data_IF_172473691233
#
_entry.id   IF_172473691233
#
_cell.length_a   1.000
_cell.length_b   1.000
_cell.length_c   1.000
_cell.angle_alpha   90.00
_cell.angle_beta   90.00
_cell.angle_gamma   90.00
#
_symmetry.space_group_name_H-M   'P 1'
#
loop_
_entity.id
_entity.type
_entity.pdbx_description
1 polymer ?
#
# COMPACT_ATOMS: atom_id res chain seq x y z
N UNK A 1 12.89 -4.73 -26.27
CA UNK A 1 11.53 -4.87 -25.34
C UNK A 1 10.93 -3.82 -26.10
N UNK A 2 9.64 -3.88 -26.36
CA UNK A 2 8.16 -3.06 -26.81
C UNK A 2 7.97 -2.98 -24.79
N UNK A 3 8.36 -1.81 -24.23
CA UNK A 3 8.22 -1.78 -23.17
C UNK A 3 7.13 -0.64 -23.00
N UNK A 4 6.45 -0.08 -24.69
CA UNK A 4 5.16 0.84 -24.38
C UNK A 4 4.06 -0.20 -24.48
N UNK A 5 3.98 -1.42 -24.86
CA UNK A 5 2.72 -2.39 -25.38
C UNK A 5 2.50 -3.03 -23.61
N UNK A 6 3.70 -3.13 -22.41
CA UNK A 6 3.82 -4.12 -21.44
C UNK A 6 2.93 -2.98 -20.93
N UNK A 7 3.93 -1.36 -20.30
CA UNK A 7 3.29 -0.95 -19.82
C UNK A 7 1.62 -0.32 -19.74
N UNK A 8 1.36 -0.48 -21.18
CA UNK A 8 -0.60 -0.24 -21.46
C UNK A 8 -1.01 -1.67 -20.85
N UNK A 9 -0.60 -2.74 -20.69
CA UNK A 9 -1.38 -4.01 -20.32
C UNK A 9 -1.29 -3.91 -18.93
N UNK A 10 -0.34 -3.30 -18.29
CA UNK A 10 -0.29 -3.66 -16.94
C UNK A 10 -0.73 -2.19 -16.53
N UNK A 11 -1.28 -0.84 -16.66
CA UNK A 11 -2.44 -0.19 -16.63
C UNK A 11 -3.68 -0.42 -16.93
N UNK A 12 -3.81 -1.19 -17.91
CA UNK A 12 -5.09 -1.43 -18.29
C UNK A 12 -5.78 -2.78 -17.00
N UNK A 13 -4.88 -3.71 -16.37
CA UNK A 13 -4.77 -4.81 -15.46
C UNK A 13 -5.03 -4.22 -14.46
N UNK A 14 -4.46 -2.78 -14.17
CA UNK A 14 -4.70 -2.05 -12.61
C UNK A 14 -6.22 -1.08 -12.76
N UNK A 15 -6.62 -0.54 -14.17
CA UNK A 15 -7.65 0.18 -14.27
C UNK A 15 -9.08 -1.19 -14.21
N UNK A 16 -8.89 -2.38 -14.72
CA UNK A 16 -9.80 -3.29 -14.61
C UNK A 16 -10.02 -3.95 -12.90
N UNK A 17 -8.94 -4.02 -12.31
CA UNK A 17 -9.04 -4.20 -10.98
C UNK A 17 -9.38 -3.37 -9.88
N UNK A 18 -9.27 -2.30 -10.13
CA UNK A 18 -10.05 -0.97 -9.47
C UNK A 18 -11.44 -1.07 -9.48
N UNK A 19 -11.40 -1.06 -10.90
CA UNK A 19 -13.12 -0.77 -11.10
C UNK A 19 -14.12 -2.14 -10.76
N UNK A 20 -13.61 -3.20 -11.01
CA UNK A 20 -14.38 -4.35 -10.42
C UNK A 20 -14.43 -4.46 -9.23
N UNK A 21 -13.69 -3.58 -8.65
CA UNK A 21 -13.46 -3.69 -6.26
C UNK A 21 -14.56 -2.95 -6.24
N UNK A 22 -14.64 -1.68 -7.09
CA UNK A 22 -15.58 -0.61 -7.00
C UNK A 22 -16.81 -1.25 -7.01
N UNK A 23 -17.46 -1.52 -8.16
CA UNK A 23 -18.06 -2.17 -8.65
C UNK A 23 -19.29 -3.33 -7.74
N UNK A 24 -18.18 -4.42 -7.27
CA UNK A 24 -18.52 -5.50 -6.59
C UNK A 24 -18.20 -5.46 -5.16
N UNK A 25 -18.61 -3.98 -4.06
CA UNK A 25 -18.53 -3.84 -3.10
C UNK A 25 -16.97 -4.58 -2.17
N UNK A 26 -16.30 -3.69 -1.47
CA UNK A 26 -15.33 -3.66 -1.13
C UNK A 26 -14.65 -4.98 -0.27
N UNK A 27 -14.08 -5.93 -1.85
CA UNK A 27 -12.99 -7.14 -1.39
C UNK A 27 -12.07 -6.81 -1.18
N UNK A 28 -11.05 -7.41 -0.54
CA UNK A 28 -9.49 -7.11 -0.33
C UNK A 28 -8.98 -6.99 -2.13
N UNK A 29 -8.15 -6.19 -2.32
CA UNK A 29 -7.29 -6.09 -3.29
C UNK A 29 -5.90 -7.49 -3.11
N UNK A 30 -6.46 -8.90 -3.20
CA UNK A 30 -5.83 -9.85 -2.71
C UNK A 30 -5.05 -10.36 -4.02
N UNK A 31 -5.64 -9.87 -5.44
CA UNK A 31 -4.79 -9.75 -6.89
C UNK A 31 -5.66 -11.08 -7.63
N UNK A 32 -6.82 -11.55 -7.41
CA UNK A 32 -7.86 -12.78 -7.76
C UNK A 32 -8.39 -12.49 -9.01
N UNK A 33 -8.47 -10.94 -9.24
CA UNK A 33 -9.31 -9.75 -10.34
C UNK A 33 -8.48 -9.88 -11.43
N UNK A 34 -7.20 -9.77 -11.18
CA UNK A 34 -6.04 -9.31 -12.06
C UNK A 34 -5.57 -10.56 -12.46
N UNK A 35 -5.12 -11.46 -11.51
CA UNK A 35 -4.95 -12.86 -11.98
C UNK A 35 -6.10 -13.12 -13.17
N UNK A 36 -7.06 -13.60 -13.20
CA UNK A 36 -8.11 -13.89 -14.17
C UNK A 36 -7.75 -13.06 -15.09
N UNK A 37 -8.05 -11.25 -15.60
CA UNK A 37 -7.50 -10.92 -16.43
C UNK A 37 -5.97 -11.26 -17.14
N UNK A 38 -5.32 -11.55 -16.18
CA UNK A 38 -4.21 -11.87 -17.29
C UNK A 38 -4.22 -13.66 -17.83
N UNK A 39 -4.90 -15.00 -16.97
CA UNK A 39 -5.20 -15.81 -17.24
C UNK A 39 -5.69 -15.52 -18.61
N UNK A 40 -6.75 -14.60 -19.16
CA UNK A 40 -7.60 -14.16 -20.37
C UNK A 40 -6.96 -13.72 -21.60
N UNK A 41 -5.85 -13.27 -20.62
CA UNK A 41 -4.89 -12.44 -21.84
C UNK A 41 -3.69 -13.27 -22.72
N UNK A 42 -3.50 -14.25 -21.61
CA UNK A 42 -2.61 -15.16 -22.21
C UNK A 42 -3.66 -16.04 -23.60
N UNK A 43 -4.42 -16.72 -22.87
CA UNK A 43 -5.02 -17.12 -24.43
C UNK A 43 -5.26 -16.89 -25.11
N UNK A 44 -4.98 -15.39 -25.34
CA UNK A 44 -5.24 -14.12 -26.99
C UNK A 44 -4.10 -14.52 -27.76
N UNK A 45 -4.30 -15.74 -29.04
CA UNK A 45 -3.14 -15.29 -30.51
C UNK A 45 -2.42 -14.11 -30.63
N UNK A 46 -1.13 -14.48 -30.49
CA UNK A 46 -0.23 -13.33 -30.53
C UNK A 46 0.48 -12.21 -29.52
N UNK A 47 -0.12 -12.76 -28.01
CA UNK A 47 -0.01 -11.99 -26.88
C UNK A 47 1.22 -11.88 -26.76
N UNK A 48 2.29 -12.72 -26.70
CA UNK A 48 3.85 -13.22 -26.43
C UNK A 48 3.99 -11.97 -27.73
N UNK A 49 3.96 -11.86 -29.26
CA UNK A 49 4.54 -10.89 -29.99
C UNK A 49 3.95 -9.61 -29.72
N UNK A 50 2.89 -9.41 -29.06
CA UNK A 50 2.28 -8.25 -28.56
C UNK A 50 3.33 -7.48 -27.67
N UNK A 51 3.27 -8.49 -26.56
CA UNK A 51 4.07 -7.78 -25.17
C UNK A 51 5.48 -8.06 -24.95
N UNK A 52 5.78 -9.40 -25.73
CA UNK A 52 7.40 -9.64 -25.64
C UNK A 52 7.80 -10.94 -24.97
N UNK A 53 7.99 -11.89 -25.55
CA UNK A 53 8.64 -13.03 -24.52
C UNK A 53 9.13 -12.96 -23.35
N UNK A 54 9.83 -11.87 -22.53
CA UNK A 54 9.97 -12.03 -21.28
C UNK A 54 9.13 -11.73 -20.32
N UNK A 55 8.25 -10.95 -20.89
CA UNK A 55 6.54 -10.41 -19.84
C UNK A 55 5.69 -11.39 -19.95
N UNK A 56 5.72 -12.30 -21.02
CA UNK A 56 4.83 -13.35 -21.44
C UNK A 56 5.38 -14.56 -20.42
N UNK A 57 6.85 -14.82 -20.70
CA UNK A 57 7.04 -15.46 -19.58
C UNK A 57 7.03 -15.17 -18.30
N UNK A 58 7.38 -14.35 -17.83
CA UNK A 58 6.38 -13.60 -16.67
C UNK A 58 5.33 -14.05 -16.38
N UNK A 59 4.32 -13.54 -17.43
CA UNK A 59 2.95 -13.70 -16.55
C UNK A 59 2.46 -15.33 -16.73
N UNK A 60 2.74 -16.34 -17.19
CA UNK A 60 2.72 -18.02 -16.82
C UNK A 60 3.09 -17.99 -15.64
N UNK A 61 4.27 -17.76 -15.52
CA UNK A 61 5.12 -18.22 -14.11
C UNK A 61 4.39 -17.59 -13.13
N UNK A 62 4.36 -16.48 -12.61
CA UNK A 62 3.20 -15.81 -11.68
C UNK A 62 2.33 -16.15 -11.71
N UNK A 63 1.38 -16.45 -12.49
CA UNK A 63 -0.23 -16.86 -12.43
C UNK A 63 0.19 -18.51 -11.77
N UNK A 64 0.65 -19.27 -12.65
CA UNK A 64 0.98 -20.33 -12.03
C UNK A 64 1.02 -20.59 -10.48
N UNK A 65 2.06 -19.87 -10.17
CA UNK A 65 2.36 -19.15 -8.44
C UNK A 65 1.57 -19.01 -7.92
N UNK A 66 0.66 -18.01 -8.42
CA UNK A 66 -0.91 -17.66 -7.71
C UNK A 66 -1.53 -18.49 -7.61
N UNK A 67 -2.14 -19.37 -8.37
CA UNK A 67 -2.59 -20.40 -8.06
C UNK A 67 -2.01 -21.35 -6.95
N UNK A 68 -0.92 -21.52 -7.08
CA UNK A 68 -0.61 -22.95 -6.06
C UNK A 68 -0.32 -22.13 -4.37
N UNK A 69 -0.27 -20.87 -4.42
CA UNK A 69 -0.11 -19.68 -2.95
C UNK A 69 -1.14 -19.43 -2.57
N UNK A 70 -0.86 -19.21 -1.29
CA UNK A 70 -1.50 -18.34 -0.71
C UNK A 70 -1.81 -16.65 -0.52
N UNK A 71 -0.74 -16.22 -1.39
CA UNK A 71 -0.83 -14.60 -1.24
C UNK A 71 -0.74 -14.01 -3.03
N UNK A 72 -1.72 -14.18 -3.78
CA UNK A 72 -1.95 -14.18 -5.13
C UNK A 72 -1.20 -12.79 -5.30
N UNK A 73 -1.91 -11.92 -4.15
CA UNK A 73 -1.49 -10.45 -4.55
C UNK A 73 0.11 -10.28 -4.65
N UNK A 74 1.13 -10.70 -3.99
CA UNK A 74 2.18 -10.31 -4.59
C UNK A 74 3.07 -11.15 -5.90
N UNK A 75 2.17 -12.21 -5.97
CA UNK A 75 2.41 -12.50 -7.37
C UNK A 75 2.05 -11.40 -8.68
N UNK A 76 0.59 -11.25 -8.59
CA UNK A 76 0.18 -10.22 -9.56
C UNK A 76 0.93 -8.82 -9.28
N UNK A 77 1.30 -8.43 -8.53
CA UNK A 77 2.02 -7.44 -7.83
C UNK A 77 3.25 -7.00 -8.78
N UNK A 78 4.23 -8.62 -9.23
CA UNK A 78 5.21 -8.24 -10.08
C UNK A 78 5.14 -8.50 -11.30
N UNK A 79 4.01 -8.32 -12.03
CA UNK A 79 3.13 -8.48 -13.02
C UNK A 79 3.23 -7.08 -13.26
N UNK A 80 2.59 -5.65 -12.42
CA UNK A 80 2.45 -4.65 -12.56
C UNK A 80 3.90 -4.01 -12.67
N UNK A 81 4.87 -4.58 -12.06
CA UNK A 81 6.26 -3.95 -11.95
C UNK A 81 7.13 -4.10 -12.95
N UNK A 82 6.71 -5.13 -13.75
CA UNK A 82 8.17 -4.93 -14.83
C UNK A 82 8.35 -4.49 -15.47
N UNK A 83 9.77 -4.09 -16.36
CA UNK A 83 10.66 -4.98 -15.44
C UNK A 83 11.42 -4.39 -14.33
N UNK A 84 10.88 -3.03 -13.76
CA UNK A 84 11.33 -2.21 -12.46
C UNK A 84 10.77 -2.75 -11.41
N UNK A 85 11.39 -4.08 -10.45
CA UNK A 85 10.61 -4.35 -9.36
C UNK A 85 10.99 -3.50 -8.35
N UNK A 86 11.66 -2.71 -8.56
CA UNK A 86 11.76 -1.22 -7.32
C UNK A 86 10.60 -0.83 -7.06
N UNK A 87 10.53 0.07 -6.09
CA UNK A 87 9.05 1.03 -5.60
C UNK A 87 9.99 2.31 -5.82
N UNK A 88 9.24 3.01 -6.67
CA UNK A 88 9.32 4.24 -6.64
C UNK A 88 9.93 5.38 -5.21
N UNK A 89 10.91 6.15 -5.91
CA UNK A 89 11.48 6.81 -4.78
C UNK A 89 10.53 7.52 -3.74
N UNK A 90 10.49 8.10 -2.72
CA UNK A 90 9.79 9.13 -2.37
C UNK A 90 10.11 10.60 -2.95
N UNK A 91 9.80 11.94 -3.06
CA UNK A 91 9.61 13.15 -3.31
C UNK A 91 9.50 14.03 -1.76
N UNK A 92 10.24 14.24 -1.49
CA UNK A 92 9.67 15.40 -0.87
C UNK A 92 8.74 16.27 -1.14
N UNK A 93 7.59 16.95 -0.37
CA UNK A 93 6.79 18.35 -0.65
C UNK A 93 7.30 19.32 -0.06
N UNK A 94 7.42 20.23 -0.93
CA UNK A 94 7.88 21.39 0.00
C UNK A 94 6.60 22.08 0.00
N UNK A 95 6.82 22.31 1.54
CA UNK A 95 5.49 22.78 2.61
C UNK A 95 6.22 24.09 3.34
N UNK A 96 5.60 25.20 3.42
CA UNK A 96 6.02 25.92 4.89
C UNK A 96 6.33 25.58 5.68
N UNK A 97 7.31 25.84 6.87
CA UNK A 97 7.47 25.01 8.23
C UNK A 97 6.23 25.55 8.97
N UNK A 98 6.17 27.11 8.66
CA UNK A 98 5.12 27.22 10.14
C UNK A 98 3.75 26.62 9.41
N UNK A 99 3.36 26.14 8.31
CA UNK A 99 1.68 25.33 8.11
C UNK A 99 2.31 24.15 8.59
N UNK A 100 3.67 23.21 8.30
CA UNK A 100 3.74 21.99 8.83
C UNK A 100 3.96 22.24 10.19
N UNK A 101 4.32 22.76 10.99
CA UNK A 101 4.42 23.59 12.86
C UNK A 101 3.21 22.99 12.85
N UNK A 102 2.13 24.24 12.69
CA UNK A 102 0.68 23.93 12.80
C UNK A 102 0.13 22.91 12.84
N UNK A 103 0.06 21.82 11.52
CA UNK A 103 -0.31 20.84 11.18
C UNK A 103 0.23 19.76 12.42
N UNK A 104 1.60 19.40 12.47
CA UNK A 104 2.46 18.95 13.65
C UNK A 104 1.44 19.39 15.04
N UNK A 105 1.49 20.74 15.55
CA UNK A 105 0.87 20.81 16.60
C UNK A 105 -0.47 20.05 16.74
N UNK A 106 -1.48 20.16 15.54
CA UNK A 106 -2.94 18.91 15.55
C UNK A 106 -2.88 17.84 15.68
N UNK A 107 -2.03 17.24 15.26
CA UNK A 107 -1.92 15.61 14.91
C UNK A 107 -1.38 15.11 16.07
N UNK A 108 -0.32 15.84 16.62
CA UNK A 108 0.48 15.39 18.28
C UNK A 108 -0.15 14.87 19.69
N UNK A 109 -1.60 15.39 19.35
CA UNK A 109 -3.04 15.70 20.32
C UNK A 109 -3.59 14.25 20.05
N UNK A 110 -3.12 13.40 19.00
CA UNK A 110 -3.89 11.94 18.74
C UNK A 110 -3.32 11.09 19.34
N UNK A 111 -4.34 9.75 20.24
CA UNK A 111 -3.64 8.91 20.75
C UNK A 111 -3.75 7.69 19.46
N UNK A 112 -3.07 6.81 19.58
CA UNK A 112 -2.73 5.81 18.51
C UNK A 112 -2.82 4.43 19.56
N UNK A 113 -3.15 3.18 18.93
CA UNK A 113 -3.48 1.83 19.37
C UNK A 113 -3.36 1.01 18.18
N UNK A 114 -2.18 -0.40 18.55
CA UNK A 114 -2.58 -1.16 17.43
C UNK A 114 -3.74 -1.93 17.37
N UNK A 115 -3.90 -2.63 15.77
CA UNK A 115 -4.93 -3.27 15.68
C UNK A 115 -4.76 -3.73 14.22
N UNK A 116 -5.73 -5.25 14.76
CA UNK A 116 -5.22 -6.34 13.38
C UNK A 116 -6.55 -6.30 12.82
N UNK A 117 -6.52 -5.44 11.45
CA UNK A 117 -7.20 -5.84 10.38
C UNK A 117 -6.73 -6.20 9.27
N UNK A 118 -7.56 -6.94 8.35
CA UNK A 118 -7.17 -7.26 6.72
C UNK A 118 -5.82 -8.07 6.94
N UNK A 119 -5.73 -8.91 7.56
CA UNK A 119 -4.48 -9.36 8.15
C UNK A 119 -3.40 -8.91 8.03
N UNK A 120 -3.38 -7.89 8.72
CA UNK A 120 -1.95 -6.69 8.33
C UNK A 120 -2.17 -6.33 10.05
N UNK A 121 -0.94 -5.54 10.70
CA UNK A 121 -0.92 -5.32 12.22
C UNK A 121 -0.73 -3.38 11.25
N UNK A 122 -2.11 -2.50 11.97
CA UNK A 122 -2.19 -1.32 11.66
C UNK A 122 -1.88 -0.67 13.03
N UNK A 123 -1.11 0.62 12.77
CA UNK A 123 -1.74 1.51 14.01
C UNK A 123 -2.79 2.74 13.50
N UNK A 124 -3.92 2.36 14.48
CA UNK A 124 -5.08 3.42 13.65
C UNK A 124 -5.06 4.73 15.19
N UNK A 125 -5.74 5.89 14.76
CA UNK A 125 -5.78 7.11 15.72
C UNK A 125 -6.96 6.63 16.39
N UNK A 126 -7.27 6.37 17.57
CA UNK A 126 -8.43 6.57 18.63
C UNK A 126 -9.87 7.08 18.35
N UNK A 127 -9.67 8.12 18.12
CA UNK A 127 -10.27 8.94 17.42
C UNK A 127 -10.34 9.81 15.94
N UNK A 128 -11.13 10.46 15.54
CA UNK A 128 -11.24 11.28 14.59
C UNK A 128 -10.40 10.57 13.04
N UNK A 129 -10.97 11.21 11.84
CA UNK A 129 -10.33 11.27 10.91
C UNK A 129 -9.28 11.78 10.46
N UNK A 130 -8.08 11.62 10.75
CA UNK A 130 -6.48 12.46 10.43
C UNK A 130 -6.51 12.44 9.31
N UNK A 131 -6.87 11.39 8.13
CA UNK A 131 -6.21 11.39 6.50
C UNK A 131 -7.50 12.51 6.10
N UNK A 132 -8.19 13.01 6.81
CA UNK A 132 -9.20 13.75 6.17
C UNK A 132 -8.35 15.57 6.91
N UNK A 133 -8.31 15.12 8.12
CA UNK A 133 -7.90 16.87 8.65
C UNK A 133 -6.38 16.98 7.80
N UNK A 134 -5.11 16.24 7.43
CA UNK A 134 -4.19 16.35 6.88
C UNK A 134 -4.48 16.92 5.11
N UNK A 135 -5.13 16.57 4.56
CA UNK A 135 -5.53 16.86 3.68
C UNK A 135 -6.32 17.78 3.73
N UNK A 136 -7.25 18.36 4.44
CA UNK A 136 -7.75 19.43 4.57
C UNK A 136 -6.50 21.11 4.43
N UNK A 137 -5.74 20.43 5.36
CA UNK A 137 -4.47 21.63 5.65
C UNK A 137 -3.56 21.43 4.70
N UNK A 138 -3.11 20.62 3.72
CA UNK A 138 -2.51 20.22 3.11
C UNK A 138 -2.80 20.25 1.58
N UNK A 139 -4.14 20.32 1.00
CA UNK A 139 -4.48 20.34 0.15
C UNK A 139 -4.12 21.31 -1.24
N UNK A 140 -3.59 22.61 -0.97
CA UNK A 140 -3.06 23.63 -1.45
C UNK A 140 -1.83 23.69 -2.39
N UNK A 141 -0.89 22.52 -1.47
CA UNK A 141 0.12 22.33 -2.02
C UNK A 141 0.40 20.98 -2.27
N UNK A 142 -0.60 20.25 -3.09
CA UNK A 142 -1.05 18.63 -3.45
C UNK A 142 -1.05 18.78 -5.04
N UNK A 143 -1.06 18.28 -5.80
CA UNK A 143 -1.74 17.84 -7.03
C UNK A 143 -3.59 18.16 -7.16
N UNK A 144 -3.48 19.05 -8.41
CA UNK A 144 -5.02 19.23 -8.02
C UNK A 144 -6.07 17.68 -8.04
N UNK A 145 -5.55 16.61 -9.01
CA UNK A 145 -6.22 15.90 -9.61
C UNK A 145 -6.50 15.05 -8.19
N UNK A 146 -5.68 14.83 -6.81
CA UNK A 146 -5.87 13.91 -5.56
C UNK A 146 -6.69 14.46 -4.85
N UNK A 147 -7.18 13.41 -4.67
CA UNK A 147 -8.67 13.28 -3.74
C UNK A 147 -8.04 13.18 -2.21
N UNK A 148 -9.03 13.39 -1.21
CA UNK A 148 -8.32 12.42 0.48
C UNK A 148 -8.60 10.91 -0.06
N UNK A 149 -7.74 10.32 0.82
CA UNK A 149 -7.52 8.86 0.57
C UNK A 149 -8.96 8.75 1.59
N UNK A 150 -9.83 7.46 0.56
CA UNK A 150 -10.65 7.03 0.91
C UNK A 150 -10.82 5.96 2.34
N UNK A 151 -9.57 5.00 1.91
CA UNK A 151 -9.35 4.22 3.38
C UNK A 151 -9.45 4.47 4.75
N UNK A 152 -9.43 4.00 5.65
CA UNK A 152 -9.57 4.30 7.01
C UNK A 152 -7.94 4.57 7.42
N UNK A 153 -8.07 5.64 8.24
CA UNK A 153 -6.66 6.40 8.94
C UNK A 153 -5.94 5.69 9.39
N UNK A 154 -4.48 4.88 8.49
CA UNK A 154 -3.72 3.97 9.59
C UNK A 154 -1.84 3.84 9.16
N UNK A 155 -1.29 3.23 9.90
CA UNK A 155 0.56 3.06 9.73
C UNK A 155 -0.12 1.37 9.51
N UNK A 156 0.53 1.17 8.35
CA UNK A 156 1.04 -0.30 7.84
C UNK A 156 2.19 -0.72 8.93
N UNK A 157 2.30 -1.27 9.79
CA UNK A 157 3.42 -1.68 10.61
C UNK A 157 4.11 -3.14 10.25
N UNK A 158 3.12 -4.39 10.07
CA UNK A 158 3.00 -5.38 9.74
C UNK A 158 2.23 -5.73 8.37
N UNK A 159 2.90 -6.41 7.06
CA UNK A 159 1.87 -6.66 6.11
C UNK A 159 1.13 -7.99 6.17
N UNK A 160 0.18 -8.02 5.47
CA UNK A 160 -0.44 -9.14 5.61
C UNK A 160 0.54 -10.69 4.78
N UNK A 161 1.32 -10.37 4.23
CA UNK A 161 2.30 -11.46 3.52
C UNK A 161 2.46 -12.02 4.96
N UNK A 162 3.53 -11.25 5.83
CA UNK A 162 3.92 -11.67 6.89
C UNK A 162 3.18 -12.32 8.04
N UNK A 163 1.78 -11.38 8.62
CA UNK A 163 1.20 -11.79 9.17
C UNK A 163 0.39 -13.26 9.03
N UNK A 164 0.44 -13.40 7.15
CA UNK A 164 -0.40 -15.17 6.38
C UNK A 164 0.86 -15.86 7.07
N UNK A 165 2.15 -15.82 7.02
CA UNK A 165 3.16 -16.72 7.01
C UNK A 165 3.61 -17.49 8.39
N UNK A 166 3.41 -16.23 9.68
CA UNK A 166 3.10 -16.56 10.76
C UNK A 166 2.33 -17.46 11.50
N UNK A 167 1.26 -16.79 10.90
CA UNK A 167 -0.62 -16.91 11.21
C UNK A 167 -1.13 -15.80 12.39
N UNK A 168 -2.37 -15.41 11.96
CA UNK A 168 -3.46 -14.53 12.39
C UNK A 168 -3.35 -14.60 13.62
N UNK A 169 -3.44 -15.41 14.70
CA UNK A 169 -3.45 -15.49 16.29
C UNK A 169 -2.46 -15.43 16.60
N UNK A 170 -1.21 -16.10 16.63
CA UNK A 170 -0.33 -15.85 17.05
C UNK A 170 0.27 -14.20 16.97
N UNK A 171 0.01 -13.61 15.94
CA UNK A 171 0.35 -12.15 15.83
C UNK A 171 -0.37 -11.64 16.70
N UNK A 172 -2.33 -11.75 17.08
CA UNK A 172 -3.06 -11.85 17.34
C UNK A 172 -2.59 -11.28 19.21
N UNK A 173 -2.32 -12.47 19.47
CA UNK A 173 -1.22 -12.56 21.26
C UNK A 173 -0.36 -11.85 20.72
N UNK A 174 0.81 -11.69 20.61
CA UNK A 174 1.65 -10.91 20.47
C UNK A 174 1.07 -9.23 20.38
N UNK A 175 -0.37 -9.10 19.73
CA UNK A 175 -0.11 -7.77 19.76
C UNK A 175 -1.29 -7.24 21.25
N UNK A 176 -1.90 -8.14 21.58
CA UNK A 176 -2.65 -7.67 23.03
C UNK A 176 -1.21 -7.43 23.97
N UNK A 177 -0.08 -7.83 23.98
CA UNK A 177 1.11 -6.93 24.74
C UNK A 177 1.08 -5.43 24.83
N UNK A 178 0.77 -5.20 23.10
CA UNK A 178 0.69 -3.72 23.40
C UNK A 178 -0.84 -2.87 23.21
N UNK A 179 -0.87 -2.58 24.15
CA UNK A 179 -2.51 -2.26 24.90
C UNK A 179 -2.49 -0.89 24.96
N UNK A 180 -0.99 -0.35 25.33
CA UNK A 180 -0.83 1.17 25.88
C UNK A 180 -1.39 2.24 24.60
N UNK A 181 -2.30 3.19 24.58
CA UNK A 181 -1.90 4.01 23.19
C UNK A 181 -0.73 4.76 23.45
N UNK A 182 -0.46 5.35 22.68
CA UNK A 182 0.60 6.33 22.33
C UNK A 182 0.22 7.32 21.37
N UNK A 183 1.60 7.92 21.38
CA UNK A 183 1.32 9.53 20.55
C UNK A 183 2.60 9.02 19.30
N UNK A 184 2.76 9.78 18.19
CA UNK A 184 3.19 9.88 16.87
C UNK A 184 3.52 11.00 16.93
N UNK A 185 5.01 11.16 16.11
CA UNK A 185 5.76 11.88 15.86
C UNK A 185 5.60 12.19 14.39
N UNK A 186 5.13 13.36 13.94
CA UNK A 186 4.83 13.49 12.47
C UNK A 186 6.09 14.31 12.24
N UNK A 187 6.46 13.50 10.65
CA UNK A 187 7.49 14.37 9.95
C UNK A 187 7.18 14.99 9.06
N UNK A 188 7.84 14.75 7.52
CA UNK A 188 7.65 15.16 6.12
C UNK A 188 6.45 14.56 4.99
N UNK A 189 6.47 15.70 4.63
CA UNK A 189 5.04 15.29 3.87
C UNK A 189 6.03 14.85 2.71
N UNK A 190 5.77 13.53 2.11
CA UNK A 190 6.33 12.96 0.99
C UNK A 190 5.61 12.57 -0.41
N UNK A 191 5.56 12.36 -1.34
CA UNK A 191 4.95 11.59 -2.54
C UNK A 191 5.73 10.63 -2.84
N UNK A 192 5.13 9.86 -4.06
CA UNK A 192 5.21 8.89 -4.73
C UNK A 192 4.41 8.25 -6.05
N UNK A 193 4.66 7.90 -6.99
CA UNK A 193 4.18 7.36 -7.59
C UNK A 193 3.82 5.32 -7.70
N UNK A 194 2.66 5.39 -7.89
CA UNK A 194 2.44 3.78 -7.23
C UNK A 194 2.41 3.33 -8.54
N UNK A 195 3.63 1.86 -8.21
CA UNK A 195 4.03 0.62 -9.26
C UNK A 195 3.11 -0.43 -9.37
N UNK A 196 2.74 -0.43 -7.87
CA UNK A 196 2.33 -1.95 -7.50
C UNK A 196 0.81 -2.08 -7.31
N UNK A 197 0.08 -0.79 -6.96
CA UNK A 197 -1.15 -0.58 -6.49
C UNK A 197 -2.28 -0.28 -7.26
N UNK A 198 -3.43 -0.95 -7.61
CA UNK A 198 -4.16 -0.77 -8.30
C UNK A 198 -5.01 0.41 -8.36
N UNK A 199 -5.38 0.57 -7.00
CA UNK A 199 -6.52 2.06 -6.77
C UNK A 199 -5.73 3.55 -6.97
N UNK A 200 -4.45 3.79 -6.96
CA UNK A 200 -3.86 4.75 -7.27
C UNK A 200 -2.25 5.34 -7.91
N UNK A 201 -2.35 6.17 -8.41
CA UNK A 201 -1.19 5.79 -9.27
C UNK A 201 -0.07 7.20 -8.78
N UNK A 202 -0.51 8.34 -8.14
CA UNK A 202 -0.22 8.70 -7.19
C UNK A 202 -0.73 8.66 -5.87
N UNK A 203 0.28 8.54 -4.66
CA UNK A 203 -0.30 9.18 -3.21
C UNK A 203 1.08 9.99 -2.63
N UNK A 204 0.28 10.88 -1.67
CA UNK A 204 0.76 12.02 -0.85
C UNK A 204 0.59 11.14 0.89
N UNK A 205 1.97 11.15 1.65
CA UNK A 205 2.40 10.40 2.76
C UNK A 205 2.87 11.62 3.82
N UNK A 206 2.13 11.54 4.89
CA UNK A 206 2.62 11.77 6.09
C UNK A 206 3.81 10.89 6.68
N UNK A 207 4.94 11.33 7.14
CA UNK A 207 6.27 10.19 7.68
C UNK A 207 5.52 10.43 9.55
N UNK A 208 5.58 9.00 9.93
CA UNK A 208 5.29 9.17 11.38
C UNK A 208 6.28 8.47 12.19
N UNK A 209 6.85 8.73 13.15
CA UNK A 209 8.14 7.98 14.31
C UNK A 209 7.35 7.61 15.77
N UNK A 210 7.67 6.92 15.83
CA UNK A 210 7.45 6.89 17.68
C UNK A 210 8.52 5.68 18.43
N UNK A 211 8.79 5.90 19.07
CA UNK A 211 9.79 5.09 19.97
C UNK A 211 9.16 3.43 20.36
N UNK A 212 8.08 3.65 20.60
CA UNK A 212 7.19 3.04 20.86
C UNK A 212 6.55 1.51 19.58
N UNK A 213 6.45 2.63 18.58
CA UNK A 213 7.04 1.78 17.33
C UNK A 213 7.72 1.11 16.98
N UNK A 214 9.12 1.35 17.39
CA UNK A 214 10.34 1.25 16.86
C UNK A 214 10.82 -0.27 17.90
N UNK A 215 10.31 -0.24 19.30
CA UNK A 215 10.07 -1.27 20.02
C UNK A 215 9.18 -2.44 19.86
N UNK A 216 7.99 -1.90 19.43
CA UNK A 216 7.13 -3.22 18.50
C UNK A 216 7.92 -3.70 17.85
N UNK A 217 8.22 -3.38 16.68
CA UNK A 217 9.24 -3.81 15.35
C UNK A 217 10.36 -4.18 16.50
N UNK A 218 11.47 -3.91 16.61
CA UNK A 218 12.33 -5.15 17.27
C UNK A 218 11.91 -5.83 17.93
N UNK A 219 10.88 -6.32 18.86
CA UNK A 219 10.26 -7.14 19.41
C UNK A 219 9.55 -7.90 18.74
N UNK A 220 8.82 -7.75 17.74
CA UNK A 220 8.07 -8.37 16.57
C UNK A 220 9.24 -8.90 15.69
N UNK A 221 10.17 -8.68 15.61
CA UNK A 221 11.26 -9.22 14.57
C UNK A 221 12.01 -10.46 15.60
N UNK A 222 12.80 -10.13 16.81
CA UNK A 222 12.91 -11.01 17.72
C UNK A 222 12.13 -12.94 17.73
N UNK A 223 10.63 -11.91 18.27
CA UNK A 223 9.65 -13.18 18.79
C UNK A 223 9.63 -14.11 17.64
N UNK A 224 9.30 -13.61 16.23
CA UNK A 224 8.90 -14.47 14.91
C UNK A 224 10.28 -14.08 13.96
N UNK A 225 11.64 -13.92 14.50
CA UNK A 225 12.43 -14.36 13.52
C UNK A 225 12.45 -13.35 12.02
N UNK A 226 11.59 -12.31 12.22
CA UNK A 226 11.48 -11.67 10.88
C UNK A 226 12.64 -10.47 10.95
N UNK A 227 12.54 -9.65 9.77
CA UNK A 227 13.49 -8.94 9.01
C UNK A 227 12.68 -7.99 8.36
N UNK A 228 11.32 -6.94 9.20
CA UNK A 228 10.47 -6.19 8.98
C UNK A 228 11.13 -5.09 9.18
N UNK A 229 11.69 -3.99 7.56
CA UNK A 229 11.93 -2.76 8.35
C UNK A 229 10.91 -1.51 7.87
N UNK A 230 9.87 -1.45 8.63
CA UNK A 230 8.62 -0.70 7.77
C UNK A 230 9.06 1.24 7.75
N UNK A 231 8.76 1.53 6.61
CA UNK A 231 8.62 2.88 6.51
C UNK A 231 7.69 3.37 7.18
N UNK A 232 7.24 3.62 8.60
CA UNK A 232 5.83 4.02 8.80
C UNK A 232 5.57 5.94 8.40
N UNK A 233 4.54 5.77 7.92
CA UNK A 233 3.53 6.94 7.01
C UNK A 233 2.16 6.39 7.05
N UNK A 234 1.56 7.50 7.13
CA UNK A 234 0.33 7.94 7.04
C UNK A 234 -0.06 8.02 5.32
N UNK A 235 -1.12 7.20 4.65
CA UNK A 235 -1.50 8.00 3.49
C UNK A 235 -2.61 8.80 3.20
N UNK A 236 -2.43 10.37 3.18
CA UNK A 236 -3.67 10.95 3.15
C UNK A 236 -3.91 11.22 1.90
N UNK A 237 -3.63 11.38 1.03
CA UNK A 237 -4.26 11.88 -0.44
C UNK A 237 -3.76 10.86 -1.47
N UNK A 238 -4.58 10.51 -2.04
CA UNK A 238 -4.29 9.67 -3.84
C UNK A 238 -5.03 10.05 -4.71
N UNK A 239 -4.40 9.90 -5.98
CA UNK A 239 -4.97 10.35 -7.28
C UNK A 239 -5.49 8.99 -7.94
N UNK A 240 -6.42 8.52 -7.54
CA UNK A 240 -7.24 7.09 -7.79
C UNK A 240 -6.94 6.88 -9.71
N UNK A 241 -6.73 5.96 -10.01
CA UNK A 241 -6.86 5.58 -11.33
C UNK A 241 -8.14 5.49 -12.02
N UNK A 242 -8.42 6.37 -12.34
CA UNK A 242 -9.86 6.61 -12.97
C UNK A 242 -9.34 5.86 -14.67
N UNK A 243 -11.03 5.51 -15.01
CA UNK A 243 -11.03 5.62 -16.33
C UNK A 243 -11.75 6.51 -16.98
#
# INVERSE_FOLDING_TARGET
MNTTNVAKIQELAKLFDTTVSEINNPGLHDGTNVANFFDFLILIPGIEAFVGPEYYKLMQKELELAEEKKNKREHVKKLYMFPNFDYAGWTNVDIDDEILNIIIEKLNKMKFSFKISDGKVNVIPDEGDMCKQIFELLKMYLDPSVRQNADATHVTVVNSNIVGDIGQDKVAEFVKGYDKHFELKFGKVKSTVSRDWSLFSLCYVIEVNSEYLDEFVAKFNEKFEKKIRPSPHITFATKVRSV
#
